data_IF_244390866824
#
_entry.id   IF_244390866824
#
_cell.length_a   1.000
_cell.length_b   1.000
_cell.length_c   1.000
_cell.angle_alpha   90.00
_cell.angle_beta   90.00
_cell.angle_gamma   90.00
#
_symmetry.space_group_name_H-M   'P 1'
#
loop_
_entity.id
_entity.type
_entity.pdbx_description
1 polymer ?
#
# COMPACT_ATOMS: atom_id res chain seq x y z
N UNK A 1 -17.67 12.29 -3.66
CA UNK A 1 -18.68 11.58 -4.64
C UNK A 1 -19.80 11.98 -4.67
N UNK A 2 -20.53 12.54 -5.19
CA UNK A 2 -22.13 12.90 -4.99
C UNK A 2 -23.38 11.49 -5.71
N UNK A 3 -22.72 10.72 -5.95
CA UNK A 3 -23.52 9.14 -6.83
C UNK A 3 -24.30 8.33 -5.22
N UNK A 4 -23.73 9.06 -3.99
CA UNK A 4 -24.41 8.72 -2.67
C UNK A 4 -25.14 9.17 -1.70
N UNK A 5 -26.26 9.12 -2.20
CA UNK A 5 -27.44 9.94 -1.29
C UNK A 5 -27.22 9.84 0.01
N UNK A 6 -27.21 11.25 0.89
CA UNK A 6 -27.22 11.36 2.36
C UNK A 6 -27.90 10.22 3.26
N UNK A 7 -28.83 9.57 3.00
CA UNK A 7 -29.38 8.45 3.67
C UNK A 7 -28.27 7.10 4.05
N UNK A 8 -27.69 6.89 2.77
CA UNK A 8 -26.68 5.82 2.76
C UNK A 8 -25.84 5.96 3.31
N UNK A 9 -25.09 7.44 3.28
CA UNK A 9 -23.91 8.03 3.58
C UNK A 9 -24.33 8.08 5.32
N UNK A 10 -25.09 8.60 5.96
CA UNK A 10 -25.57 8.61 7.28
C UNK A 10 -25.53 6.96 8.12
N UNK A 11 -26.47 6.21 7.12
CA UNK A 11 -26.70 4.93 7.29
C UNK A 11 -24.93 3.93 7.84
N UNK A 12 -23.83 4.40 6.89
CA UNK A 12 -23.31 3.99 7.06
C UNK A 12 -21.90 4.72 7.85
N UNK A 13 -22.36 5.86 8.29
CA UNK A 13 -21.48 6.62 9.60
C UNK A 13 -21.70 5.86 11.00
N UNK A 14 -23.44 5.34 10.82
CA UNK A 14 -23.82 4.41 12.17
C UNK A 14 -23.27 3.66 12.61
N UNK A 15 -22.84 2.54 11.02
CA UNK A 15 -22.04 1.40 11.15
C UNK A 15 -21.03 1.38 11.31
N UNK A 16 -20.32 2.78 11.56
CA UNK A 16 -19.08 2.97 12.16
C UNK A 16 -18.88 3.26 13.12
N UNK A 17 -19.28 3.64 13.74
CA UNK A 17 -19.70 3.95 14.94
C UNK A 17 -19.83 2.98 16.21
N UNK A 18 -20.36 2.00 15.73
CA UNK A 18 -20.98 0.49 16.40
C UNK A 18 -19.59 -0.04 16.62
N UNK A 19 -18.90 0.36 15.29
CA UNK A 19 -17.74 -0.73 15.85
C UNK A 19 -16.81 -0.29 17.52
N UNK A 20 -16.05 -1.54 17.72
CA UNK A 20 -15.08 -1.70 18.20
C UNK A 20 -13.91 -0.49 18.08
N UNK A 21 -12.92 -0.35 19.09
CA UNK A 21 -11.30 0.23 18.37
C UNK A 21 -11.21 -0.75 17.63
N UNK A 22 -10.98 -2.18 18.20
CA UNK A 22 -10.04 -3.29 17.94
C UNK A 22 -10.67 -3.41 16.03
N UNK A 23 -12.04 -3.81 16.11
CA UNK A 23 -12.78 -3.73 14.75
C UNK A 23 -11.84 -2.84 13.50
N UNK A 24 -12.58 -1.37 13.88
CA UNK A 24 -11.73 -0.06 13.92
C UNK A 24 -10.10 -0.10 13.49
N UNK A 25 -9.24 -0.49 13.74
CA UNK A 25 -8.10 -0.46 13.72
C UNK A 25 -7.30 -2.22 12.82
N UNK A 26 -8.28 -2.80 12.93
CA UNK A 26 -8.11 -4.68 11.68
C UNK A 26 -8.73 -4.10 10.48
N UNK A 27 -9.55 -3.28 10.25
CA UNK A 27 -10.22 -2.70 9.01
C UNK A 27 -9.10 -1.74 8.38
N UNK A 28 -8.45 -1.08 9.10
CA UNK A 28 -7.48 0.00 8.87
C UNK A 28 -6.24 -1.12 8.46
N UNK A 29 -6.19 -2.06 9.18
CA UNK A 29 -4.74 -2.76 8.97
C UNK A 29 -5.29 -3.64 7.41
N UNK A 30 -6.45 -4.23 7.44
CA UNK A 30 -6.89 -4.62 5.91
C UNK A 30 -6.45 -4.11 4.99
N UNK A 31 -7.19 -2.82 4.68
CA UNK A 31 -6.98 -1.59 3.45
C UNK A 31 -5.83 -1.84 3.32
N UNK A 32 -5.29 -1.67 4.14
CA UNK A 32 -3.20 -1.52 3.91
C UNK A 32 -2.86 -2.34 3.57
N UNK A 33 -2.96 -3.62 3.65
CA UNK A 33 -2.81 -4.83 3.16
C UNK A 33 -3.16 -4.90 1.55
N UNK A 34 -4.65 -4.90 1.29
CA UNK A 34 -5.33 -4.48 0.44
C UNK A 34 -4.39 -3.49 -1.19
N UNK A 35 -4.19 -2.45 0.18
CA UNK A 35 -3.14 -1.37 -1.18
C UNK A 35 -1.65 -2.11 -1.89
N UNK A 36 -1.41 -2.45 -0.88
CA UNK A 36 0.14 -3.86 -0.82
C UNK A 36 0.04 -4.46 -2.35
N UNK A 37 -1.41 -4.95 -2.29
CA UNK A 37 -1.88 -6.34 -3.09
C UNK A 37 -2.08 -5.69 -4.40
N UNK A 38 -2.70 -4.54 -4.33
CA UNK A 38 -3.10 -3.81 -5.64
C UNK A 38 -1.94 -2.82 -5.78
N UNK A 39 -0.94 -2.72 -5.70
CA UNK A 39 0.39 -1.79 -5.71
C UNK A 39 1.45 -3.15 -6.63
N UNK A 40 1.71 -4.38 -5.82
CA UNK A 40 1.85 -5.39 -6.36
C UNK A 40 1.79 -6.17 -7.81
N UNK A 41 0.05 -6.29 -8.00
CA UNK A 41 -0.55 -6.62 -9.03
C UNK A 41 -0.16 -5.60 -10.45
N UNK A 42 0.06 -4.24 -9.83
CA UNK A 42 -0.28 -2.97 -10.82
C UNK A 42 1.67 -3.31 -11.31
N UNK A 43 2.44 -3.29 -10.36
CA UNK A 43 3.67 -3.24 -11.26
C UNK A 43 4.30 -4.87 -11.14
N UNK A 44 3.66 -5.86 -11.11
CA UNK A 44 4.16 -7.28 -12.53
C UNK A 44 3.24 -7.09 -13.44
N UNK A 45 2.14 -6.67 -13.23
CA UNK A 45 1.25 -5.97 -14.67
C UNK A 45 2.12 -5.25 -15.96
N UNK A 46 3.03 -4.09 -15.23
CA UNK A 46 3.92 -3.22 -16.06
C UNK A 46 4.93 -4.05 -16.56
N UNK A 47 5.78 -5.04 -15.62
CA UNK A 47 6.85 -6.15 -15.75
C UNK A 47 6.58 -7.19 -14.94
N UNK A 48 6.22 -8.33 -16.15
CA UNK A 48 5.88 -9.72 -15.62
C UNK A 48 7.36 -10.26 -15.17
N UNK A 49 8.62 -10.44 -15.41
CA UNK A 49 9.45 -10.88 -15.47
C UNK A 49 10.60 -10.05 -14.19
N UNK A 50 9.84 -9.07 -13.56
CA UNK A 50 10.79 -8.26 -12.49
C UNK A 50 11.29 -9.16 -11.61
N UNK A 51 12.77 -9.33 -11.00
CA UNK A 51 12.90 -9.84 -9.86
C UNK A 51 12.63 -9.50 -8.44
N UNK A 52 12.88 -10.42 -7.95
CA UNK A 52 12.40 -9.94 -6.07
C UNK A 52 13.01 -8.61 -5.72
N UNK A 53 13.96 -8.86 -6.01
CA UNK A 53 15.11 -7.34 -5.43
C UNK A 53 14.49 -6.09 -5.68
N UNK A 54 14.27 -6.59 -7.57
CA UNK A 54 13.62 -5.30 -8.41
C UNK A 54 12.26 -4.94 -7.93
N UNK A 55 11.52 -5.78 -7.48
CA UNK A 55 10.06 -5.53 -6.93
C UNK A 55 10.04 -4.56 -5.46
N UNK A 56 11.06 -4.87 -4.45
CA UNK A 56 11.22 -4.00 -3.85
C UNK A 56 11.52 -2.60 -3.77
N UNK A 57 12.48 -2.82 -4.49
CA UNK A 57 12.73 -1.26 -5.11
C UNK A 57 11.49 -0.57 -5.78
N UNK A 58 10.54 -1.11 -6.69
CA UNK A 58 9.37 -0.01 -7.37
C UNK A 58 8.86 -0.04 -6.11
N UNK A 59 7.91 -1.02 -4.92
CA UNK A 59 7.63 -0.76 -3.96
C UNK A 59 7.92 0.63 -3.18
N UNK A 60 9.20 0.76 -2.61
CA UNK A 60 9.63 1.71 -2.18
C UNK A 60 9.39 3.43 -3.23
N UNK A 61 9.32 3.11 -4.71
CA UNK A 61 9.32 4.10 -5.41
C UNK A 61 8.00 4.88 -5.33
N UNK A 62 6.73 3.38 -5.14
CA UNK A 62 5.65 3.91 -5.31
C UNK A 62 5.15 4.57 -3.89
N UNK A 63 5.58 3.78 -3.04
CA UNK A 63 5.09 4.49 -1.36
C UNK A 63 5.51 5.51 -0.75
N UNK A 64 7.13 5.74 -0.97
CA UNK A 64 8.05 5.88 -0.06
C UNK A 64 9.13 7.26 -0.70
N UNK A 65 9.01 7.24 -2.23
CA UNK A 65 10.23 8.08 -3.15
C UNK A 65 10.08 9.54 -2.46
N UNK A 66 8.85 10.35 -2.46
CA UNK A 66 8.60 11.44 -2.37
C UNK A 66 9.31 12.06 -0.61
N UNK A 67 9.15 11.15 0.55
CA UNK A 67 9.79 11.21 1.75
C UNK A 67 11.20 11.08 2.15
N UNK A 68 11.86 10.84 0.85
CA UNK A 68 13.30 11.41 0.29
C UNK A 68 14.29 12.09 -0.63
N UNK A 69 15.23 12.51 -0.16
CA UNK A 69 15.98 13.28 -0.96
C UNK A 69 16.47 12.31 -2.07
N UNK A 70 17.37 12.80 -3.11
CA UNK A 70 17.99 12.15 -4.08
C UNK A 70 19.32 11.35 -3.18
N UNK A 71 19.78 11.55 -3.03
CA UNK A 71 20.95 11.12 -1.66
C UNK A 71 20.45 9.77 -1.04
N UNK A 72 19.14 10.24 -0.27
CA UNK A 72 18.77 9.30 0.56
C UNK A 72 17.91 7.75 -0.47
N UNK A 73 17.46 8.00 -1.38
CA UNK A 73 16.73 7.26 -2.10
C UNK A 73 17.53 6.39 -2.98
N UNK A 74 18.66 6.85 -3.25
CA UNK A 74 20.01 6.04 -3.94
C UNK A 74 20.39 5.05 -3.22
N UNK A 75 20.97 5.57 -1.52
CA UNK A 75 21.14 4.39 -0.86
C UNK A 75 19.92 3.25 -0.24
N UNK A 76 18.62 3.82 -0.29
CA UNK A 76 18.00 2.82 -0.13
C UNK A 76 17.55 1.84 -1.41
N UNK A 77 17.55 2.18 -2.25
CA UNK A 77 17.38 1.22 -3.93
C UNK A 77 18.60 0.33 -3.66
N UNK A 78 19.91 0.81 -3.31
CA UNK A 78 21.15 -0.50 -3.48
C UNK A 78 20.79 -1.48 -2.13
N UNK A 79 20.37 -0.39 -0.70
CA UNK A 79 19.99 -1.44 0.02
C UNK A 79 19.08 -2.39 -0.21
N UNK A 80 17.93 -2.54 -1.16
CA UNK A 80 17.02 -3.21 -1.13
C UNK A 80 17.69 -4.29 -2.41
N UNK A 81 18.43 -3.94 -3.11
CA UNK A 81 19.10 -4.90 -4.46
C UNK A 81 20.09 -5.99 -3.09
N UNK A 82 20.25 -5.68 -2.10
CA UNK A 82 20.90 -6.49 -1.28
C UNK A 82 20.79 -7.48 -0.22
N UNK A 83 19.39 -7.19 -0.41
CA UNK A 83 17.76 -7.93 0.48
C UNK A 83 17.52 -9.97 -0.20
N UNK A 84 17.96 -10.40 0.29
CA UNK A 84 17.62 -11.63 -0.14
C UNK A 84 16.71 -12.98 0.21
N UNK A 85 15.63 -11.85 1.18
CA UNK A 85 14.65 -12.35 1.80
C UNK A 85 13.48 -12.39 0.20
N UNK A 86 12.82 -13.64 0.33
CA UNK A 86 11.73 -13.18 -0.80
C UNK A 86 10.57 -11.93 -0.04
N UNK A 87 10.07 -11.52 -1.77
CA UNK A 87 8.92 -10.28 -1.40
C UNK A 87 7.63 -10.85 -1.27
N UNK A 88 7.14 -11.03 -0.21
CA UNK A 88 5.66 -11.58 -0.13
C UNK A 88 4.87 -10.28 -0.20
#
# INVERSE_FOLDING_TARGET
MNDTCSTVENKLFEMMQQKTESERFFMGASMFDMARLVTKASILEDNPDISPAEIRGEFFRYWYWEDFDTSNREKILEAMRLINIPFE
#
